data_IF_435957756878
#
_entry.id   IF_435957756878
#
_cell.length_a   1.000
_cell.length_b   1.000
_cell.length_c   1.000
_cell.angle_alpha   90.00
_cell.angle_beta   90.00
_cell.angle_gamma   90.00
#
_symmetry.space_group_name_H-M   'P 1'
#
loop_
_entity.id
_entity.type
_entity.pdbx_description
1 polymer ?
#
# COMPACT_ATOMS: atom_id res chain seq x y z
N UNK A 1 -16.79 13.86 7.16
CA UNK A 1 -15.20 13.74 7.58
C UNK A 1 -15.27 12.69 7.77
N UNK A 2 -13.92 11.83 7.64
CA UNK A 2 -13.14 10.79 8.15
C UNK A 2 -13.82 10.55 9.41
N UNK A 3 -13.52 9.51 10.02
CA UNK A 3 -13.32 8.87 11.48
C UNK A 3 -12.62 8.86 11.61
N UNK A 4 -11.60 9.30 13.28
CA UNK A 4 -10.78 8.70 13.81
C UNK A 4 -10.06 7.42 13.51
N UNK A 5 -11.18 6.55 13.46
CA UNK A 5 -10.78 5.19 12.95
C UNK A 5 -9.97 4.84 11.63
N UNK A 6 -10.46 5.33 10.69
CA UNK A 6 -10.35 5.19 9.49
C UNK A 6 -8.69 5.91 9.62
N UNK A 7 -8.69 7.35 10.05
CA UNK A 7 -7.33 8.01 9.61
C UNK A 7 -6.55 7.09 10.79
N UNK A 8 -6.33 6.48 11.88
CA UNK A 8 -5.46 5.22 12.19
C UNK A 8 -5.52 4.21 11.60
N UNK A 9 -5.98 3.30 10.98
CA UNK A 9 -5.93 2.44 10.12
C UNK A 9 -5.27 2.82 8.71
N UNK A 10 -5.56 3.68 7.99
CA UNK A 10 -4.58 3.80 6.94
C UNK A 10 -3.49 4.68 7.29
N UNK A 11 -2.91 5.08 8.79
CA UNK A 11 -1.72 5.69 9.27
C UNK A 11 -1.03 4.32 9.16
N UNK A 12 -1.53 3.58 9.49
CA UNK A 12 -0.76 2.27 10.12
C UNK A 12 -0.38 1.63 8.93
N UNK A 13 -1.79 1.43 8.69
CA UNK A 13 -0.91 0.85 6.83
C UNK A 13 0.43 1.41 6.09
N UNK A 14 0.25 2.18 5.96
CA UNK A 14 1.39 3.56 5.26
C UNK A 14 2.11 3.11 5.95
N UNK A 15 2.45 2.72 7.32
CA UNK A 15 3.73 2.84 8.03
C UNK A 15 4.59 1.55 8.13
N UNK A 16 3.50 0.45 7.72
CA UNK A 16 3.95 -0.81 7.31
C UNK A 16 4.56 -1.10 5.78
N UNK A 17 3.98 -0.32 4.98
CA UNK A 17 4.34 -0.05 3.66
C UNK A 17 5.81 0.49 3.45
N UNK A 18 6.16 1.26 4.41
CA UNK A 18 7.34 2.37 4.32
C UNK A 18 8.74 1.01 5.45
N UNK A 19 8.22 0.15 6.00
CA UNK A 19 8.76 -0.79 6.65
C UNK A 19 9.10 -2.20 6.24
N UNK A 20 8.07 -2.51 4.86
CA UNK A 20 8.02 -3.79 4.21
C UNK A 20 8.71 -3.45 2.80
N UNK A 21 9.64 -4.42 2.90
CA UNK A 21 10.50 -4.62 1.40
C UNK A 21 9.21 -4.32 0.08
N UNK A 22 9.73 -3.96 -0.70
CA UNK A 22 8.68 -3.46 -1.99
C UNK A 22 8.31 -4.45 -2.59
N UNK A 23 7.23 -5.34 -2.92
CA UNK A 23 7.11 -6.62 -3.58
C UNK A 23 6.98 -7.73 -2.66
N UNK A 24 7.55 -7.70 -1.37
CA UNK A 24 7.09 -8.88 -0.81
C UNK A 24 5.57 -9.04 -0.54
N UNK A 25 5.04 -10.60 0.37
CA UNK A 25 3.72 -10.96 0.11
C UNK A 25 3.30 -9.89 1.34
N UNK A 26 3.84 -9.63 2.51
CA UNK A 26 3.17 -9.13 3.68
C UNK A 26 3.46 -7.13 3.05
N UNK A 27 3.94 -6.92 1.55
CA UNK A 27 3.65 -5.78 1.32
C UNK A 27 2.46 -5.70 0.39
N UNK A 28 1.89 -6.70 -0.23
CA UNK A 28 1.25 -6.55 -1.20
C UNK A 28 -0.20 -6.74 -0.03
N UNK A 29 0.36 -7.36 1.19
CA UNK A 29 -1.06 -7.75 1.87
C UNK A 29 -1.34 -6.83 2.39
N UNK A 30 -0.40 -5.51 2.85
CA UNK A 30 -0.67 -4.51 3.23
C UNK A 30 -1.28 -2.81 2.23
N UNK A 31 -0.80 -3.49 0.96
CA UNK A 31 -1.32 -2.79 -0.32
C UNK A 31 -2.67 -2.71 -0.51
N UNK A 32 -3.35 -3.97 -0.51
CA UNK A 32 -4.71 -4.46 -0.66
C UNK A 32 -5.25 -4.49 0.56
N UNK A 33 -4.55 -4.38 1.59
CA UNK A 33 -5.42 -3.67 2.60
C UNK A 33 -6.19 -2.11 2.46
N UNK A 34 -4.94 -1.46 2.54
CA UNK A 34 -5.13 -0.04 1.63
C UNK A 34 -5.76 0.57 0.71
N UNK A 35 -5.89 -0.40 -0.11
CA UNK A 35 -6.86 -0.18 -1.32
C UNK A 35 -8.37 -0.72 -0.80
N UNK A 36 -8.57 -1.58 0.10
CA UNK A 36 -9.87 -2.09 0.30
C UNK A 36 -10.44 -0.71 1.31
N UNK A 37 -9.72 -0.51 2.19
CA UNK A 37 -10.02 0.67 3.00
C UNK A 37 -9.99 1.81 2.29
N UNK A 38 -9.63 2.31 1.23
CA UNK A 38 -9.85 3.85 0.81
C UNK A 38 -10.56 3.53 -0.45
N UNK A 39 -10.43 2.51 -1.28
CA UNK A 39 -11.16 2.40 -2.74
C UNK A 39 -9.94 3.06 -3.60
N UNK A 40 -9.00 3.02 -3.32
CA UNK A 40 -7.75 3.61 -4.18
C UNK A 40 -7.05 2.15 -5.11
N UNK A 41 -6.43 2.21 -6.40
CA UNK A 41 -5.91 1.07 -7.17
C UNK A 41 -4.43 1.21 -6.14
N UNK A 42 -4.06 0.27 -6.58
CA UNK A 42 -2.72 -0.17 -6.12
C UNK A 42 -1.70 0.85 -6.93
N UNK A 43 -2.06 1.12 -8.40
CA UNK A 43 -0.98 2.21 -9.13
C UNK A 43 -0.80 3.31 -7.93
N UNK A 44 -1.65 3.83 -7.22
CA UNK A 44 -1.93 4.98 -6.51
C UNK A 44 -0.81 5.01 -5.59
N UNK A 45 -1.59 3.80 -4.84
CA UNK A 45 -0.82 3.65 -3.76
C UNK A 45 0.58 3.44 -3.74
N UNK A 46 1.02 2.60 -4.93
CA UNK A 46 2.90 2.60 -5.03
C UNK A 46 3.33 4.19 -5.50
N UNK A 47 2.67 4.90 -6.39
CA UNK A 47 3.23 6.21 -6.54
C UNK A 47 3.10 6.84 -5.26
N UNK A 48 1.99 7.05 -4.36
CA UNK A 48 2.60 7.32 -2.62
C UNK A 48 3.31 7.00 -2.10
N UNK A 49 4.36 5.89 -2.19
CA UNK A 49 5.50 5.49 -1.39
C UNK A 49 6.60 5.67 -2.54
N UNK A 50 6.12 6.37 -3.99
CA UNK A 50 7.29 6.84 -4.74
C UNK A 50 8.43 5.49 -5.38
N UNK A 51 7.40 4.59 -5.40
CA UNK A 51 7.55 3.21 -6.11
C UNK A 51 7.03 3.54 -7.51
N UNK A 52 7.91 3.28 -8.42
CA UNK A 52 7.26 2.90 -9.81
C UNK A 52 6.80 1.69 -10.23
N UNK A 53 5.82 0.82 -10.82
CA UNK A 53 5.70 -0.39 -10.56
C UNK A 53 7.10 -0.89 -11.99
N UNK A 54 7.80 -0.47 -12.34
CA UNK A 54 9.06 -0.66 -13.29
C UNK A 54 10.35 -1.60 -12.08
N UNK A 55 10.13 -0.24 -10.67
CA UNK A 55 10.89 -0.69 -9.68
C UNK A 55 10.53 -2.01 -8.75
N UNK A 56 9.09 -2.71 -8.81
CA UNK A 56 8.93 -3.81 -8.07
C UNK A 56 9.38 -4.82 -9.01
N UNK A 57 9.80 -6.18 -7.87
CA UNK A 57 10.71 -6.83 -9.10
C UNK A 57 9.47 -7.74 -9.66
N UNK A 58 10.47 -8.14 -11.43
CA UNK A 58 9.49 -9.35 -12.09
C UNK A 58 8.60 -10.01 -11.74
N UNK A 59 7.07 -9.95 -11.24
CA UNK A 59 6.82 -11.65 -10.70
C UNK A 59 5.92 -10.72 -9.37
N UNK A 60 6.34 -9.97 -8.97
CA UNK A 60 4.72 -9.53 -8.66
C UNK A 60 3.47 -9.45 -8.78
N UNK A 61 1.98 -9.50 -8.44
CA UNK A 61 1.03 -9.74 -9.60
C UNK A 61 0.72 -8.30 -10.05
N UNK A 62 0.18 -7.88 -11.20
CA UNK A 62 0.13 -6.71 -11.71
C UNK A 62 -1.40 -6.43 -10.70
#
# INVERSE_FOLDING_TARGET
MPTREFLMRRNALWQQLRLLSPGSPDFEGAVRDLCALTGWKRERVLAGLGLSPAELPPGSPA
#
